data_IF_359373430633
#
_entry.id   IF_359373430633
#
_cell.length_a   1.000
_cell.length_b   1.000
_cell.length_c   1.000
_cell.angle_alpha   90.00
_cell.angle_beta   90.00
_cell.angle_gamma   90.00
#
_symmetry.space_group_name_H-M   'P 1'
#
loop_
_entity.id
_entity.type
_entity.pdbx_description
1 polymer ?
#
# COMPACT_ATOMS: atom_id res chain seq x y z
N UNK A 1 8.15 81.28 -51.22
CA UNK A 1 7.19 80.57 -50.89
C UNK A 1 7.93 78.78 -50.77
N UNK A 2 8.20 79.05 -49.29
CA UNK A 2 8.96 77.60 -48.65
C UNK A 2 8.45 76.54 -48.26
N UNK A 3 8.34 75.60 -48.46
CA UNK A 3 7.61 74.71 -47.96
C UNK A 3 8.54 73.59 -46.90
N UNK A 4 7.76 73.81 -45.62
CA UNK A 4 8.27 72.87 -44.53
C UNK A 4 7.96 71.19 -44.78
N UNK A 5 8.60 70.62 -45.09
CA UNK A 5 8.72 69.24 -44.88
C UNK A 5 8.37 68.70 -43.10
N UNK A 6 7.38 68.42 -43.29
CA UNK A 6 7.70 67.56 -41.22
C UNK A 6 7.73 66.05 -41.24
N UNK A 7 8.86 65.31 -41.37
CA UNK A 7 8.70 64.32 -40.75
C UNK A 7 8.35 63.18 -39.71
N UNK A 8 6.97 62.58 -39.74
CA UNK A 8 7.15 62.00 -38.92
C UNK A 8 8.01 60.80 -38.45
N UNK A 9 8.39 60.82 -37.07
CA UNK A 9 9.13 60.11 -36.73
C UNK A 9 8.15 58.82 -36.10
N UNK A 10 7.92 57.88 -36.60
CA UNK A 10 6.97 56.12 -35.93
C UNK A 10 7.54 55.80 -34.78
N UNK A 11 7.32 55.74 -33.71
CA UNK A 11 8.55 55.45 -32.50
C UNK A 11 7.77 53.96 -32.57
N UNK A 12 8.55 53.02 -32.86
CA UNK A 12 7.74 51.38 -32.62
C UNK A 12 8.43 51.00 -31.29
N UNK A 13 7.22 51.05 -30.23
CA UNK A 13 7.54 50.37 -28.92
C UNK A 13 7.43 49.25 -29.14
N UNK A 14 8.07 48.07 -28.86
CA UNK A 14 8.93 46.53 -28.36
C UNK A 14 7.67 46.75 -27.09
N UNK A 15 6.88 46.18 -26.89
CA UNK A 15 6.18 45.68 -25.92
C UNK A 15 7.04 44.34 -25.63
N UNK A 16 8.17 43.90 -24.76
CA UNK A 16 8.69 43.05 -24.47
C UNK A 16 7.68 42.27 -22.62
N UNK A 17 7.00 41.23 -23.54
CA UNK A 17 6.23 40.26 -22.81
C UNK A 17 6.89 39.51 -22.19
N UNK A 18 7.86 39.85 -21.05
CA UNK A 18 8.37 39.13 -20.21
C UNK A 18 7.25 37.75 -19.88
N UNK A 19 7.45 36.26 -20.94
CA UNK A 19 6.73 35.18 -20.16
C UNK A 19 7.74 34.65 -18.94
N UNK A 20 7.09 35.58 -17.81
CA UNK A 20 7.89 34.65 -16.09
C UNK A 20 6.87 32.97 -16.39
N UNK A 21 7.59 32.26 -16.15
CA UNK A 21 7.10 30.82 -16.28
C UNK A 21 6.27 30.60 -14.92
N UNK A 22 5.03 30.49 -15.22
CA UNK A 22 4.38 30.41 -14.05
C UNK A 22 4.90 28.93 -13.45
N UNK A 23 5.87 29.43 -12.04
CA UNK A 23 5.63 28.61 -10.97
C UNK A 23 4.49 28.49 -10.11
N UNK A 24 3.60 27.23 -10.48
CA UNK A 24 3.28 26.97 -9.58
C UNK A 24 3.55 27.27 -8.15
N UNK A 25 3.16 27.57 -7.43
CA UNK A 25 3.54 27.55 -5.73
C UNK A 25 3.76 25.62 -5.44
N UNK A 26 5.09 25.64 -4.99
CA UNK A 26 4.88 24.36 -4.12
C UNK A 26 4.28 24.46 -3.09
N UNK A 27 3.39 23.91 -3.30
CA UNK A 27 2.22 23.62 -2.62
C UNK A 27 2.96 21.83 -1.77
N UNK A 28 2.35 22.18 -0.27
CA UNK A 28 2.73 21.02 0.97
C UNK A 28 2.06 19.72 0.35
N UNK A 29 2.71 19.12 -0.75
CA UNK A 29 1.86 17.68 -1.47
C UNK A 29 2.95 16.71 -0.72
N UNK A 30 3.61 16.63 -0.10
CA UNK A 30 4.31 15.27 0.61
C UNK A 30 5.50 15.35 -0.12
N UNK A 31 6.63 14.59 0.35
CA UNK A 31 8.01 14.38 -0.38
C UNK A 31 8.21 12.90 0.40
N UNK A 32 9.02 12.42 -0.27
CA UNK A 32 9.81 11.07 -0.17
C UNK A 32 11.06 11.18 -0.05
N UNK A 33 11.69 10.02 1.18
CA UNK A 33 13.07 10.04 1.40
C UNK A 33 13.44 8.80 1.59
N UNK A 34 14.89 8.69 0.78
CA UNK A 34 14.95 7.39 1.02
C UNK A 34 15.33 6.95 2.37
N UNK A 35 15.40 5.50 2.69
CA UNK A 35 15.96 4.87 4.26
C UNK A 35 16.78 3.89 3.77
N UNK A 36 17.48 3.08 5.20
CA UNK A 36 18.17 2.22 5.46
C UNK A 36 17.46 1.05 4.32
N UNK A 37 18.68 0.58 3.18
CA UNK A 37 18.55 -0.27 2.18
C UNK A 37 18.09 -1.70 2.97
N UNK A 38 16.97 -2.61 2.67
CA UNK A 38 16.86 -3.86 3.35
C UNK A 38 17.83 -4.82 2.64
N UNK A 39 18.95 -5.19 4.09
CA UNK A 39 19.75 -6.12 3.83
C UNK A 39 20.52 -7.34 3.17
N UNK A 40 19.12 -7.56 3.17
CA UNK A 40 17.87 -9.01 1.95
C UNK A 40 18.08 -8.77 0.43
N UNK A 41 18.18 -9.72 -0.10
CA UNK A 41 17.96 -9.67 -1.78
C UNK A 41 16.66 -8.79 -2.26
N UNK A 42 16.78 -7.45 -3.52
CA UNK A 42 15.79 -7.28 -3.69
C UNK A 42 14.53 -8.57 -3.92
N UNK A 43 13.07 -7.87 -3.90
CA UNK A 43 11.94 -8.64 -3.83
C UNK A 43 10.61 -8.16 -3.98
N UNK A 44 9.67 -8.44 -4.18
CA UNK A 44 8.29 -8.32 -4.76
C UNK A 44 7.31 -8.75 -4.10
N UNK A 45 5.91 -8.45 -3.96
CA UNK A 45 5.13 -9.92 -3.53
C UNK A 45 5.56 -10.42 -1.86
N UNK A 46 6.29 -9.38 -1.33
CA UNK A 46 6.92 -10.13 0.08
C UNK A 46 5.80 -9.26 1.48
N UNK A 47 5.79 -9.92 2.44
CA UNK A 47 4.92 -9.08 3.42
C UNK A 47 5.13 -8.77 4.72
N UNK A 48 4.20 -8.25 5.33
CA UNK A 48 4.75 -7.12 6.29
C UNK A 48 4.05 -7.31 7.32
N UNK A 49 4.32 -6.96 8.54
CA UNK A 49 3.16 -6.55 9.66
C UNK A 49 3.87 -5.82 11.27
N UNK A 50 3.52 -4.42 11.53
CA UNK A 50 4.34 -4.09 12.36
C UNK A 50 3.69 -4.16 13.75
N UNK A 51 4.79 -4.36 14.41
CA UNK A 51 4.20 -4.72 16.20
C UNK A 51 5.51 -3.86 16.44
N UNK A 52 4.17 -2.98 17.93
CA UNK A 52 4.47 -1.51 18.39
C UNK A 52 5.52 -0.60 17.80
N UNK A 53 6.41 -0.37 17.61
CA UNK A 53 7.23 0.40 16.71
C UNK A 53 8.16 -0.05 15.64
N UNK A 54 8.38 -1.25 15.52
CA UNK A 54 9.21 -1.92 14.55
C UNK A 54 8.26 -2.72 12.96
N UNK A 55 8.79 -2.89 12.41
CA UNK A 55 8.34 -3.34 11.20
C UNK A 55 8.78 -4.63 10.86
N UNK A 56 8.58 -5.55 10.55
CA UNK A 56 8.62 -7.05 10.16
C UNK A 56 8.13 -7.55 8.51
N UNK A 57 9.10 -7.44 7.83
CA UNK A 57 9.29 -7.77 6.30
C UNK A 57 10.02 -8.81 6.08
N UNK A 58 9.04 -9.98 5.30
CA UNK A 58 9.82 -11.36 4.46
C UNK A 58 9.18 -11.61 3.72
N UNK A 59 9.49 -13.45 3.31
CA UNK A 59 9.41 -13.78 2.31
C UNK A 59 9.17 -13.00 0.95
N UNK A 60 7.94 -12.84 -0.35
CA UNK A 60 8.22 -12.34 -1.33
C UNK A 60 9.27 -13.38 -2.48
N UNK A 61 9.51 -12.84 -3.48
CA UNK A 61 9.68 -13.32 -4.88
C UNK A 61 10.89 -12.65 -5.40
N UNK A 62 11.97 -13.04 -6.36
CA UNK A 62 13.16 -12.45 -6.66
C UNK A 62 13.19 -11.95 -8.16
N UNK A 63 11.83 -12.57 -8.39
CA UNK A 63 11.49 -11.94 -10.03
C UNK A 63 11.66 -13.41 -11.06
N UNK A 64 12.58 -14.68 -10.71
CA UNK A 64 13.06 -15.44 -11.52
C UNK A 64 12.29 -16.49 -10.84
N UNK A 65 12.81 -17.55 -9.61
CA UNK A 65 12.21 -18.86 -9.67
C UNK A 65 12.28 -19.22 -7.80
N UNK A 66 12.99 -18.24 -6.84
CA UNK A 66 12.97 -18.20 -6.00
C UNK A 66 12.05 -17.58 -5.48
N UNK A 67 11.40 -17.88 -3.71
CA UNK A 67 10.77 -17.46 -2.99
C UNK A 67 11.48 -17.39 -1.87
N UNK A 68 11.51 -16.54 -0.81
CA UNK A 68 12.12 -16.16 0.28
C UNK A 68 11.13 -16.92 1.35
N UNK A 69 12.11 -16.99 2.32
CA UNK A 69 11.31 -17.58 4.19
C UNK A 69 12.22 -16.40 5.15
N UNK A 70 13.18 -15.84 4.52
CA UNK A 70 13.75 -15.09 5.66
C UNK A 70 12.75 -13.84 6.18
N UNK A 71 13.02 -13.22 7.19
CA UNK A 71 12.62 -12.04 8.19
C UNK A 71 13.61 -11.64 8.80
N UNK A 72 12.98 -9.96 8.50
CA UNK A 72 13.66 -8.34 9.07
C UNK A 72 12.84 -8.05 9.83
N UNK A 73 13.75 -7.37 10.98
CA UNK A 73 12.87 -6.04 11.53
C UNK A 73 13.40 -5.29 10.92
N UNK A 74 12.80 -3.97 10.95
CA UNK A 74 13.31 -2.32 10.67
C UNK A 74 12.70 -1.83 11.64
N UNK A 75 14.01 -0.87 12.66
CA UNK A 75 13.90 -0.05 13.40
C UNK A 75 14.05 1.37 13.11
N UNK A 76 12.69 2.12 13.03
CA UNK A 76 12.61 3.43 12.29
C UNK A 76 13.44 4.69 12.95
N UNK A 77 13.93 4.02 14.47
CA UNK A 77 14.39 5.14 15.45
C UNK A 77 16.03 5.17 14.99
N UNK A 78 16.42 4.18 14.26
CA UNK A 78 18.07 4.02 14.08
C UNK A 78 18.01 3.60 12.79
N UNK A 79 17.45 3.71 12.22
CA UNK A 79 17.22 3.66 10.22
C UNK A 79 17.85 2.65 9.95
N UNK A 80 17.61 1.00 10.56
CA UNK A 80 18.18 0.19 10.25
C UNK A 80 17.66 -1.23 10.30
N UNK A 81 18.28 -2.47 9.26
CA UNK A 81 17.38 -3.53 9.95
C UNK A 81 18.30 -4.54 10.38
N UNK A 82 17.97 -5.48 11.06
CA UNK A 82 18.12 -6.57 11.45
C UNK A 82 17.83 -8.14 11.25
N UNK A 83 18.23 -8.95 10.61
CA UNK A 83 17.61 -10.16 10.46
C UNK A 83 17.08 -11.02 11.75
N UNK A 84 15.90 -11.36 11.41
CA UNK A 84 15.41 -12.39 12.58
C UNK A 84 15.82 -13.75 12.25
N UNK A 85 14.77 -14.41 12.76
CA UNK A 85 14.51 -16.36 12.97
C UNK A 85 13.64 -16.03 11.20
N UNK A 86 13.73 -16.77 10.18
CA UNK A 86 13.47 -17.34 9.12
C UNK A 86 12.15 -18.39 9.57
N UNK A 87 11.51 -18.00 8.66
CA UNK A 87 10.28 -19.12 8.84
C UNK A 87 10.84 -20.79 7.93
N UNK A 88 10.46 -21.69 7.78
CA UNK A 88 11.12 -23.08 7.61
C UNK A 88 11.21 -22.67 5.89
N UNK A 89 12.25 -23.57 5.28
CA UNK A 89 12.24 -23.42 3.83
C UNK A 89 10.73 -23.47 3.04
N UNK A 90 10.20 -24.54 3.60
CA UNK A 90 8.91 -25.37 3.67
C UNK A 90 8.29 -24.63 3.17
N UNK A 91 8.35 -23.37 4.33
CA UNK A 91 7.40 -22.24 4.27
C UNK A 91 7.30 -20.84 3.15
N UNK A 92 8.55 -21.01 2.28
CA UNK A 92 9.03 -19.88 1.42
C UNK A 92 7.87 -19.89 0.35
N UNK A 93 7.25 -18.39 0.31
CA UNK A 93 6.59 -17.90 -0.89
C UNK A 93 6.64 -16.29 -0.97
N UNK A 94 5.68 -15.97 -1.89
CA UNK A 94 5.50 -14.96 -2.52
C UNK A 94 3.32 -14.34 -1.97
N UNK A 95 3.05 -13.26 -2.17
CA UNK A 95 2.27 -12.57 -2.18
C UNK A 95 0.72 -13.41 -1.07
N UNK A 96 1.50 -13.58 0.16
CA UNK A 96 0.78 -13.95 1.34
C UNK A 96 0.28 -12.94 2.46
N UNK A 97 -0.38 -13.14 3.36
CA UNK A 97 -1.22 -12.05 4.09
C UNK A 97 -0.36 -12.08 5.01
N UNK A 98 0.17 -11.04 5.27
CA UNK A 98 0.99 -10.41 7.24
C UNK A 98 -0.34 -9.74 7.56
N UNK A 99 -0.06 -10.20 9.28
CA UNK A 99 -0.92 -9.10 9.87
C UNK A 99 -0.17 -9.42 11.91
N UNK A 100 -0.72 -8.30 12.09
CA UNK A 100 -0.09 -8.55 13.95
C UNK A 100 -1.42 -8.66 14.78
N UNK A 101 -1.31 -9.38 15.75
CA UNK A 101 -2.10 -9.78 16.98
C UNK A 101 -1.46 -9.40 17.85
N UNK A 102 -2.12 -8.80 19.26
CA UNK A 102 -1.60 -9.11 20.11
C UNK A 102 0.02 -9.01 20.79
N UNK A 103 0.51 -8.31 20.00
CA UNK A 103 1.84 -8.55 19.97
C UNK A 103 3.22 -9.54 18.86
N UNK A 104 1.98 -10.30 18.28
CA UNK A 104 2.65 -11.57 17.69
C UNK A 104 2.29 -11.04 16.23
N UNK A 105 3.09 -11.38 15.26
CA UNK A 105 3.39 -11.45 14.03
C UNK A 105 2.57 -12.77 13.43
N UNK A 106 2.03 -12.84 12.50
CA UNK A 106 1.29 -13.94 11.54
C UNK A 106 1.47 -13.94 10.62
N UNK A 107 1.89 -14.92 9.30
CA UNK A 107 1.74 -15.11 8.33
C UNK A 107 1.32 -16.42 7.21
N UNK A 108 -0.06 -15.95 6.22
CA UNK A 108 -0.19 -17.33 5.99
C UNK A 108 -1.20 -17.26 4.83
N UNK A 109 -1.49 -17.95 4.01
CA UNK A 109 -1.42 -18.27 2.42
C UNK A 109 -0.71 -18.13 1.50
N UNK A 110 -1.21 -17.37 -0.12
CA UNK A 110 0.19 -17.04 -0.99
C UNK A 110 0.63 -18.10 -1.46
N UNK A 111 2.11 -18.26 -2.13
CA UNK A 111 2.20 -18.88 -3.34
C UNK A 111 3.63 -19.46 -3.22
N UNK A 112 3.82 -20.69 -3.38
CA UNK A 112 5.16 -21.57 -3.27
C UNK A 112 6.29 -21.68 -4.29
N UNK A 113 5.85 -21.02 -5.43
CA UNK A 113 5.96 -21.32 -7.06
C UNK A 113 5.42 -22.31 -7.99
N UNK A 114 4.90 -23.33 -7.13
CA UNK A 114 4.24 -24.46 -7.37
C UNK A 114 2.67 -24.46 -6.81
N UNK A 115 2.29 -24.26 -5.83
CA UNK A 115 1.12 -24.30 -5.15
C UNK A 115 0.71 -22.96 -4.22
N UNK A 116 -1.14 -23.00 -4.29
CA UNK A 116 -1.36 -22.03 -3.55
C UNK A 116 -1.42 -22.53 -2.06
N UNK A 117 -1.61 -21.91 -1.03
CA UNK A 117 -1.42 -22.02 0.20
C UNK A 117 -2.31 -21.51 0.92
N UNK A 118 -2.63 -22.48 2.31
CA UNK A 118 -3.43 -22.36 3.49
C UNK A 118 -3.45 -22.53 4.54
N UNK A 119 -1.78 -22.76 4.93
CA UNK A 119 -1.14 -22.82 5.99
C UNK A 119 -0.86 -21.31 6.80
N UNK A 120 -0.91 -21.19 8.12
CA UNK A 120 -1.05 -19.95 8.96
C UNK A 120 -0.05 -20.23 10.04
N UNK A 121 0.89 -19.21 10.36
CA UNK A 121 1.96 -19.58 11.08
C UNK A 121 2.09 -18.01 11.91
N UNK A 122 2.23 -17.91 13.22
CA UNK A 122 2.19 -17.56 14.39
C UNK A 122 4.09 -16.83 14.62
N UNK A 123 4.50 -15.71 14.71
CA UNK A 123 5.71 -15.26 14.95
C UNK A 123 5.67 -14.83 16.43
N UNK A 124 6.60 -15.25 17.70
CA UNK A 124 6.52 -14.95 18.39
C UNK A 124 8.00 -14.05 19.03
N UNK A 125 7.68 -12.63 19.29
CA UNK A 125 8.78 -11.86 19.45
C UNK A 125 9.92 -12.19 20.60
N UNK A 126 9.58 -12.64 21.47
CA UNK A 126 9.67 -12.83 22.73
C UNK A 126 10.83 -14.67 22.50
N UNK A 127 10.21 -15.15 21.89
CA UNK A 127 11.28 -16.54 21.64
C UNK A 127 12.17 -16.29 20.42
N UNK A 128 11.45 -15.67 19.50
CA UNK A 128 12.01 -15.27 18.04
C UNK A 128 11.67 -16.59 17.21
N UNK A 129 10.62 -17.18 17.17
CA UNK A 129 10.65 -18.75 16.95
C UNK A 129 9.13 -18.35 16.03
N UNK A 130 9.05 -19.29 14.82
CA UNK A 130 8.11 -19.55 14.45
C UNK A 130 7.36 -20.29 14.98
N UNK A 131 5.80 -20.57 15.09
CA UNK A 131 4.70 -21.90 15.37
C UNK A 131 3.66 -21.74 14.21
N UNK A 132 3.47 -22.79 13.66
CA UNK A 132 2.29 -23.05 13.13
C UNK A 132 1.06 -23.59 13.74
N UNK A 133 0.15 -22.62 12.88
CA UNK A 133 -1.36 -22.72 13.66
C UNK A 133 -2.40 -23.54 12.81
N UNK A 134 -3.89 -23.47 13.00
CA UNK A 134 -4.64 -23.65 12.68
C UNK A 134 -5.04 -22.81 10.79
N UNK A 135 -5.13 -24.17 9.88
CA UNK A 135 -4.88 -24.01 8.86
C UNK A 135 -5.79 -22.33 8.22
N UNK A 136 -5.71 -21.98 7.35
CA UNK A 136 -6.88 -21.18 7.04
C UNK A 136 -7.75 -21.76 6.53
N UNK A 137 -9.33 -21.48 7.06
CA UNK A 137 -10.26 -22.57 6.40
C UNK A 137 -11.22 -21.93 5.36
N UNK A 138 -10.47 -21.22 4.39
CA UNK A 138 -11.28 -20.10 3.67
C UNK A 138 -10.65 -20.92 2.26
N UNK A 139 -9.80 -21.89 2.24
CA UNK A 139 -9.23 -22.72 1.17
C UNK A 139 -7.64 -21.94 0.76
N UNK A 140 -6.73 -22.79 0.11
CA UNK A 140 -5.46 -22.42 -0.42
C UNK A 140 -6.06 -21.31 -1.19
N UNK A 141 -5.35 -20.00 -1.41
CA UNK A 141 -5.34 -18.81 -2.24
C UNK A 141 -3.91 -17.73 -1.91
N UNK A 142 -3.82 -16.85 -2.86
CA UNK A 142 -3.00 -16.19 -2.60
C UNK A 142 -3.04 -14.49 -2.80
N UNK A 143 -2.73 -13.37 -2.70
CA UNK A 143 -3.06 -12.07 -2.72
C UNK A 143 -4.56 -11.96 -2.18
N UNK A 144 -4.07 -12.27 -1.41
CA UNK A 144 -5.56 -12.17 -0.29
C UNK A 144 -5.30 -10.50 0.44
N UNK A 145 -6.84 -10.33 1.22
CA UNK A 145 -6.24 -8.68 2.17
C UNK A 145 -6.24 -9.85 3.25
N UNK A 146 -5.53 -8.90 4.61
CA UNK A 146 -5.42 -9.69 6.03
C UNK A 146 -5.52 -8.11 6.71
N UNK A 147 -5.48 -8.31 7.78
CA UNK A 147 -5.59 -7.07 8.64
C UNK A 147 -5.88 -7.98 10.68
N UNK A 148 -5.64 -7.25 11.50
CA UNK A 148 -5.55 -7.63 13.21
C UNK A 148 -6.61 -6.18 13.74
N UNK A 149 -7.53 -6.39 14.42
CA UNK A 149 -7.90 -5.48 14.94
C UNK A 149 -8.54 -6.24 16.28
N UNK A 150 -8.02 -5.24 17.40
CA UNK A 150 -8.33 -6.23 18.41
C UNK A 150 -7.45 -7.39 19.17
N UNK A 151 -8.10 -8.66 19.45
CA UNK A 151 -7.70 -9.78 19.66
C UNK A 151 -7.72 -10.79 18.87
N UNK A 152 -8.14 -10.45 17.34
CA UNK A 152 -8.61 -10.97 16.16
C UNK A 152 -7.86 -11.06 15.22
N UNK A 153 -7.57 -11.78 14.00
CA UNK A 153 -7.08 -11.47 12.60
C UNK A 153 -8.38 -12.31 11.75
N UNK A 154 -7.96 -11.58 10.65
CA UNK A 154 -8.56 -11.52 9.45
C UNK A 154 -8.47 -11.76 8.35
N UNK A 155 -8.75 -12.66 7.48
CA UNK A 155 -8.09 -13.09 5.67
C UNK A 155 -9.46 -13.23 4.88
N UNK A 156 -9.55 -12.57 4.27
CA UNK A 156 -10.29 -12.41 3.24
C UNK A 156 -10.30 -12.34 1.40
N UNK A 157 -10.56 -12.28 0.88
CA UNK A 157 -10.33 -11.85 -0.50
C UNK A 157 -9.72 -13.09 -1.41
N UNK A 158 -8.68 -12.36 -2.35
CA UNK A 158 -7.58 -13.49 -2.97
C UNK A 158 -7.77 -14.03 -3.92
N UNK A 159 -7.21 -15.20 -4.45
CA UNK A 159 -7.12 -15.65 -5.91
C UNK A 159 -7.48 -17.53 -5.45
N UNK A 160 -7.87 -18.27 -5.54
CA UNK A 160 -7.41 -19.30 -5.58
C UNK A 160 -7.40 -20.60 -6.93
N UNK A 161 -6.84 -19.71 -7.54
CA UNK A 161 -6.26 -20.33 -9.15
C UNK A 161 -7.27 -20.02 -9.91
N UNK A 162 -8.48 -19.71 -9.80
CA UNK A 162 -9.46 -19.81 -10.96
C UNK A 162 -10.33 -18.61 -10.86
N UNK A 163 -10.38 -18.45 -9.48
CA UNK A 163 -11.64 -16.93 -9.48
C UNK A 163 -11.40 -15.96 -8.26
N UNK A 164 -11.50 -14.85 -8.25
CA UNK A 164 -11.18 -13.88 -7.34
C UNK A 164 -12.54 -14.04 -6.37
N UNK A 165 -12.04 -14.13 -5.05
CA UNK A 165 -12.93 -14.33 -3.65
C UNK A 165 -13.55 -13.17 -3.35
N UNK A 166 -14.13 -13.27 -2.51
CA UNK A 166 -14.75 -12.58 -1.81
C UNK A 166 -15.23 -12.71 -0.12
N UNK A 167 -14.84 -13.98 0.14
CA UNK A 167 -15.08 -14.17 1.66
C UNK A 167 -13.99 -13.71 2.55
N UNK A 168 -14.79 -13.92 3.99
CA UNK A 168 -13.61 -13.28 4.82
C UNK A 168 -13.78 -14.20 6.03
N UNK A 169 -12.63 -14.29 6.68
CA UNK A 169 -12.60 -15.06 7.98
C UNK A 169 -12.38 -14.31 8.99
N UNK A 170 -12.39 -14.52 10.34
CA UNK A 170 -11.74 -14.32 11.75
C UNK A 170 -11.23 -15.12 12.24
N UNK A 171 -9.55 -15.18 12.32
CA UNK A 171 -8.92 -15.75 13.68
C UNK A 171 -9.01 -15.45 14.87
N UNK A 172 -9.28 -16.53 15.87
CA UNK A 172 -9.53 -16.52 17.36
C UNK A 172 -8.00 -16.92 17.46
N UNK A 173 -6.83 -16.54 18.05
CA UNK A 173 -5.87 -16.90 18.22
C UNK A 173 -5.88 -17.64 19.60
N UNK A 174 -6.57 -16.76 20.21
CA UNK A 174 -6.77 -18.10 21.68
C UNK A 174 -7.68 -19.48 21.46
N UNK A 175 -8.34 -19.80 20.81
CA UNK A 175 -8.83 -21.32 20.60
C UNK A 175 -8.19 -21.89 19.31
N UNK A 176 -7.40 -21.31 18.61
CA UNK A 176 -6.42 -21.51 17.14
C UNK A 176 -7.81 -22.18 16.28
N UNK A 177 -8.75 -20.99 15.80
CA UNK A 177 -9.92 -21.72 15.13
C UNK A 177 -10.62 -20.27 14.13
N UNK A 178 -10.98 -20.71 13.08
CA UNK A 178 -11.28 -19.33 12.16
C UNK A 178 -13.04 -19.72 12.09
N UNK A 179 -13.54 -18.38 12.14
CA UNK A 179 -15.03 -17.78 11.88
C UNK A 179 -15.05 -17.38 10.75
N UNK A 180 -16.16 -18.12 9.53
CA UNK A 180 -16.77 -16.99 8.61
C UNK A 180 -16.86 -15.83 8.91
N UNK A 181 -16.79 -14.99 8.19
CA UNK A 181 -18.28 -13.47 8.09
C UNK A 181 -17.97 -12.88 6.69
N UNK A 182 -19.22 -12.35 6.76
CA UNK A 182 -20.30 -12.17 5.55
C UNK A 182 -19.39 -10.74 5.03
N UNK A 183 -18.44 -10.62 3.92
CA UNK A 183 -18.65 -9.38 2.53
C UNK A 183 -19.44 -9.23 1.94
N UNK A 184 -19.67 -8.11 1.72
CA UNK A 184 -20.71 -7.37 0.81
C UNK A 184 -20.19 -6.96 -0.44
N UNK A 185 -18.55 -6.34 -0.47
CA UNK A 185 -18.00 -6.11 -1.80
C UNK A 185 -17.74 -7.19 -2.76
N UNK A 186 -17.62 -6.16 -3.98
CA UNK A 186 -16.98 -7.03 -4.77
C UNK A 186 -15.73 -8.35 -4.69
N UNK A 187 -15.61 -8.98 -5.62
CA UNK A 187 -14.69 -10.42 -5.55
C UNK A 187 -13.26 -9.26 -6.01
N UNK A 188 -12.04 -9.80 -5.69
CA UNK A 188 -11.00 -9.36 -5.94
C UNK A 188 -9.47 -9.85 -5.30
N UNK A 189 -8.71 -9.79 -6.45
CA UNK A 189 -7.09 -10.42 -5.24
C UNK A 189 -6.62 -8.97 -5.96
N UNK A 190 -5.12 -8.82 -5.19
CA UNK A 190 -4.09 -7.39 -5.07
C UNK A 190 -4.97 -6.47 -4.62
N UNK A 191 -5.87 -6.24 -3.77
CA UNK A 191 -6.72 -5.62 -3.10
C UNK A 191 -5.51 -4.84 -1.79
N UNK A 192 -5.53 -3.65 -1.27
CA UNK A 192 -4.84 -3.67 0.11
C UNK A 192 -6.16 -3.46 0.75
N UNK A 193 -5.66 -3.10 2.24
CA UNK A 193 -6.10 -2.95 3.40
C UNK A 193 -5.48 -2.71 4.23
N UNK A 194 -5.72 -1.39 4.85
CA UNK A 194 -5.19 -0.74 6.59
C UNK A 194 -6.12 -0.30 7.75
N UNK A 195 -5.87 0.02 8.69
CA UNK A 195 -6.11 -0.20 9.98
C UNK A 195 -6.43 1.04 10.15
N UNK A 196 -7.54 2.08 10.97
CA UNK A 196 -7.80 3.24 11.35
C UNK A 196 -8.93 3.01 12.09
N UNK A 197 -8.06 3.43 13.74
CA UNK A 197 -9.19 3.30 14.82
C UNK A 197 -10.14 2.39 15.06
N UNK A 198 -9.31 0.99 15.24
CA UNK A 198 -9.93 -0.27 15.35
C UNK A 198 -10.87 -0.62 14.48
N UNK A 199 -10.55 0.06 12.88
CA UNK A 199 -11.77 -0.23 11.78
C UNK A 199 -10.24 -0.57 10.77
N UNK A 200 -10.79 -1.47 9.82
CA UNK A 200 -10.27 -2.11 8.54
C UNK A 200 -10.72 -1.55 7.41
N UNK A 201 -9.91 -1.29 6.55
CA UNK A 201 -10.49 -0.51 5.47
C UNK A 201 -9.96 -1.63 4.53
N UNK A 202 -10.95 -1.60 3.43
CA UNK A 202 -10.52 -2.97 2.40
C UNK A 202 -10.74 -1.93 0.37
N UNK A 203 -9.66 -1.78 -0.50
CA UNK A 203 -9.98 -1.14 -1.34
C UNK A 203 -8.54 -1.46 -2.61
N UNK A 204 -9.07 -1.04 -3.43
CA UNK A 204 -8.45 -1.27 -4.93
C UNK A 204 -8.85 -3.20 -4.84
N UNK A 205 -7.74 -3.65 -5.90
CA UNK A 205 -7.95 -5.15 -6.64
C UNK A 205 -8.00 -5.31 -7.92
N UNK A 206 -8.44 -6.31 -8.44
CA UNK A 206 -9.20 -6.28 -9.39
C UNK A 206 -9.72 -7.77 -9.68
N UNK A 207 -10.76 -8.23 -10.51
CA UNK A 207 -11.79 -9.45 -10.36
C UNK A 207 -11.62 -9.21 -11.86
N UNK A 208 -11.23 -10.82 -12.67
CA UNK A 208 -11.53 -10.96 -14.02
C UNK A 208 -10.51 -10.04 -15.10
N UNK A 209 -9.28 -9.35 -14.36
CA UNK A 209 -8.91 -8.07 -15.27
C UNK A 209 -9.87 -6.63 -15.16
N UNK A 210 -10.39 -6.52 -14.58
CA UNK A 210 -11.47 -5.32 -14.07
C UNK A 210 -10.61 -4.91 -12.71
N UNK A 211 -10.49 -3.71 -12.88
CA UNK A 211 -10.17 -2.78 -11.80
C UNK A 211 -11.31 -2.34 -10.93
N UNK A 212 -11.04 -2.92 -9.64
CA UNK A 212 -11.92 -3.13 -8.42
C UNK A 212 -12.30 -1.36 -8.06
N UNK A 213 -13.74 -0.76 -8.25
CA UNK A 213 -13.93 0.51 -7.58
C UNK A 213 -14.16 1.10 -6.24
N UNK A 214 -14.97 -0.36 -5.43
CA UNK A 214 -15.51 -0.47 -4.41
C UNK A 214 -14.79 0.38 -3.37
N UNK A 215 -15.00 0.62 -2.15
CA UNK A 215 -14.21 1.23 -0.93
C UNK A 215 -15.10 0.42 0.08
N UNK A 216 -14.59 -0.12 0.98
CA UNK A 216 -15.03 -0.29 2.78
C UNK A 216 -14.32 -0.72 3.41
N UNK A 217 -15.16 -0.08 4.89
CA UNK A 217 -14.72 0.06 5.76
C UNK A 217 -15.50 -1.56 7.04
N UNK A 218 -14.78 -2.02 7.34
CA UNK A 218 -15.10 -3.05 8.26
C UNK A 218 -14.76 -2.55 9.95
N UNK A 219 -16.15 -2.59 10.71
CA UNK A 219 -16.45 -2.05 11.79
C UNK A 219 -17.05 -3.19 12.90
N UNK A 220 -16.26 -3.72 13.83
CA UNK A 220 -16.50 -5.06 14.67
C UNK A 220 -17.19 -4.66 16.09
N UNK A 221 -17.82 -3.21 15.97
CA UNK A 221 -18.40 -2.96 17.15
C UNK A 221 -19.82 -3.15 16.34
N UNK A 222 -19.89 -3.22 15.15
CA UNK A 222 -21.39 -2.77 14.97
C UNK A 222 -22.23 -4.30 14.80
N UNK A 223 -23.48 -3.83 15.21
CA UNK A 223 -24.19 -5.60 15.40
C UNK A 223 -24.76 -6.18 13.90
N UNK A 224 -24.77 -6.81 13.77
CA UNK A 224 -25.39 -7.08 12.54
C UNK A 224 -24.27 -7.49 11.25
N UNK A 225 -24.11 -6.37 10.34
CA UNK A 225 -23.25 -6.27 8.88
C UNK A 225 -22.63 -5.35 9.44
N UNK A 226 -20.96 -5.97 9.40
CA UNK A 226 -20.13 -5.18 9.92
C UNK A 226 -19.08 -4.16 8.85
N UNK A 227 -19.77 -4.17 7.53
CA UNK A 227 -19.14 -3.53 6.63
C UNK A 227 -19.91 -2.65 6.53
N UNK A 228 -19.65 -1.68 5.69
CA UNK A 228 -19.91 -0.36 5.34
C UNK A 228 -19.54 0.11 4.19
N UNK A 229 -20.21 0.57 3.00
CA UNK A 229 -19.37 1.03 1.89
C UNK A 229 -19.54 2.54 2.22
N UNK A 230 -18.07 2.73 1.78
CA UNK A 230 -17.69 4.52 1.15
C UNK A 230 -17.86 4.89 0.00
N UNK A 231 -17.00 5.87 -0.20
CA UNK A 231 -17.41 6.53 -1.56
C UNK A 231 -16.30 6.22 -2.26
N UNK A 232 -16.77 5.66 -3.82
CA UNK A 232 -16.06 5.01 -4.64
C UNK A 232 -14.54 5.52 -4.94
N UNK A 233 -14.18 5.21 -5.47
CA UNK A 233 -12.65 5.52 -6.40
C UNK A 233 -12.16 5.94 -7.34
N UNK A 234 -12.81 6.19 -8.24
CA UNK A 234 -13.51 5.99 -9.76
C UNK A 234 -14.43 7.47 -9.29
N UNK A 235 -14.29 8.41 -10.97
CA UNK A 235 -15.18 9.12 -11.48
C UNK A 235 -16.81 8.70 -11.21
N UNK A 236 -17.59 8.14 -10.94
CA UNK A 236 -18.54 7.57 -10.69
C UNK A 236 -20.07 8.13 -10.30
N UNK A 237 -20.05 9.37 -9.77
CA UNK A 237 -20.94 9.92 -9.19
C UNK A 237 -21.11 11.03 -10.09
N UNK A 238 -22.18 11.70 -9.68
CA UNK A 238 -22.59 12.77 -10.60
C UNK A 238 -22.48 14.31 -9.76
N UNK A 239 -21.48 14.23 -9.06
CA UNK A 239 -21.06 15.36 -8.20
C UNK A 239 -19.30 15.68 -8.31
N UNK A 240 -19.07 16.61 -8.24
CA UNK A 240 -17.47 17.21 -8.72
C UNK A 240 -16.90 16.58 -8.05
N UNK A 241 -16.80 15.99 -6.58
CA UNK A 241 -15.76 15.49 -5.72
C UNK A 241 -14.78 14.50 -6.41
N UNK A 242 -15.49 13.71 -7.27
CA UNK A 242 -14.29 12.29 -7.89
C UNK A 242 -14.15 12.73 -9.45
N UNK A 243 -14.13 13.82 -10.04
CA UNK A 243 -14.27 14.46 -11.13
C UNK A 243 -12.44 14.23 -11.49
N UNK A 244 -11.98 14.61 -10.77
CA UNK A 244 -10.39 14.27 -10.55
C UNK A 244 -9.33 12.81 -10.21
N UNK A 245 -10.68 11.85 -10.07
CA UNK A 245 -10.04 10.22 -9.72
C UNK A 245 -10.05 9.74 -10.54
N UNK A 246 -9.05 9.94 -11.17
CA UNK A 246 -8.55 8.95 -12.71
C UNK A 246 -7.49 7.53 -12.08
N UNK A 247 -7.25 7.31 -11.29
CA UNK A 247 -5.98 6.30 -11.28
C UNK A 247 -6.12 5.64 -9.61
N UNK A 248 -6.94 6.22 -8.75
CA UNK A 248 -7.16 5.32 -7.71
C UNK A 248 -6.76 3.78 -7.76
N UNK A 249 -8.44 3.89 -8.95
CA UNK A 249 -8.19 2.22 -9.17
C UNK A 249 -7.12 1.58 -9.54
N UNK A 250 -6.29 0.77 -9.04
CA UNK A 250 -5.08 -0.28 -9.62
C UNK A 250 -5.18 -1.43 -8.70
N UNK A 251 -4.10 -2.33 -8.66
CA UNK A 251 -3.79 -3.65 -7.79
C UNK A 251 -2.41 -3.41 -7.59
N UNK A 252 -2.03 -4.53 -6.64
CA UNK A 252 -0.98 -4.45 -6.06
C UNK A 252 -0.10 -3.23 -5.76
N UNK A 253 -0.99 -2.36 -4.74
CA UNK A 253 -0.41 -0.91 -4.39
C UNK A 253 -0.12 -1.33 -3.02
N UNK A 254 0.50 -0.20 -2.40
CA UNK A 254 0.76 -0.22 -1.44
C UNK A 254 0.33 0.77 -0.45
N UNK A 255 -0.06 0.69 0.49
CA UNK A 255 -0.80 1.60 1.47
C UNK A 255 -0.51 1.77 3.07
N UNK A 256 -0.69 2.52 3.71
CA UNK A 256 -0.29 3.17 5.17
C UNK A 256 -1.42 4.53 6.07
N UNK A 257 -1.06 4.22 7.00
CA UNK A 257 -1.64 5.25 7.51
C UNK A 257 -0.57 6.20 8.37
N UNK A 258 -0.69 7.66 7.97
CA UNK A 258 -0.05 8.80 9.59
C UNK A 258 -0.66 9.05 9.93
N UNK A 259 -0.57 9.38 11.74
CA UNK A 259 -1.84 10.31 12.20
C UNK A 259 -0.76 11.41 12.57
N UNK A 260 -1.75 12.56 12.63
CA UNK A 260 -1.19 13.98 13.90
C UNK A 260 -0.38 14.23 12.47
N UNK A 261 -1.17 14.32 10.94
CA UNK A 261 -0.30 15.69 10.05
C UNK A 261 -1.33 16.87 10.77
N UNK A 262 -0.56 17.79 9.90
CA UNK A 262 -1.58 18.86 9.56
C UNK A 262 -2.71 19.18 8.99
N UNK A 263 -3.60 18.10 8.28
CA UNK A 263 -4.74 17.67 8.32
C UNK A 263 -5.31 16.87 8.96
N UNK A 264 -4.26 16.42 9.79
CA UNK A 264 -5.42 15.29 10.67
C UNK A 264 -4.79 14.00 10.56
N UNK A 265 -5.34 12.95 10.91
CA UNK A 265 -5.27 11.41 10.36
C UNK A 265 -5.69 10.90 9.03
N UNK A 266 -4.50 10.59 8.25
CA UNK A 266 -4.54 10.14 6.93
C UNK A 266 -4.14 8.50 6.55
N UNK A 267 -4.66 7.88 5.55
CA UNK A 267 -4.12 6.52 4.59
C UNK A 267 -3.62 7.35 3.47
N UNK A 268 -2.64 7.11 3.04
CA UNK A 268 -2.39 6.96 1.84
C UNK A 268 -2.16 5.52 1.40
N UNK A 269 -2.02 5.94 -0.13
CA UNK A 269 -2.28 4.73 -1.32
C UNK A 269 -1.38 5.28 -2.53
N UNK A 270 -0.62 4.50 -2.54
CA UNK A 270 0.65 4.83 -3.52
C UNK A 270 0.74 3.49 -4.41
N UNK A 271 1.74 3.47 -5.41
CA UNK A 271 2.40 2.49 -6.35
C UNK A 271 1.27 1.54 -6.76
N UNK A 272 1.35 0.43 -7.49
CA UNK A 272 0.81 -0.34 -8.07
C UNK A 272 0.21 -0.20 -9.40
N UNK A 273 -0.41 -1.16 -9.91
CA UNK A 273 -0.45 -1.25 -11.73
C UNK A 273 -2.41 -0.76 -11.51
N UNK A 274 -2.25 0.02 -12.95
CA UNK A 274 -3.49 0.45 -13.41
C UNK A 274 -3.25 0.60 -14.78
N UNK A 275 -3.20 -0.53 -15.41
CA UNK A 275 -2.47 -0.98 -17.02
C UNK A 275 -1.11 -0.90 -17.40
N UNK A 276 -0.30 -0.29 -16.28
CA UNK A 276 0.96 -0.44 -16.14
C UNK A 276 1.80 -0.02 -15.00
N UNK A 277 2.55 0.09 -14.36
CA UNK A 277 3.09 0.07 -12.75
C UNK A 277 2.94 1.65 -13.04
N UNK A 278 2.37 2.45 -11.70
CA UNK A 278 2.30 3.39 -11.55
C UNK A 278 3.03 4.15 -10.12
N UNK A 279 3.37 5.48 -10.31
CA UNK A 279 4.18 6.22 -9.08
C UNK A 279 3.27 6.73 -8.46
N UNK A 280 1.77 6.49 -8.57
CA UNK A 280 0.68 7.64 -7.96
C UNK A 280 0.70 7.79 -6.76
N UNK A 281 0.22 8.63 -6.13
CA UNK A 281 0.13 8.96 -4.65
C UNK A 281 -0.90 9.55 -4.19
N UNK A 282 -2.12 9.22 -3.54
CA UNK A 282 -2.97 9.74 -3.05
C UNK A 282 -3.05 9.63 -1.31
N UNK A 283 -4.23 10.89 -1.15
CA UNK A 283 -4.53 10.58 0.19
C UNK A 283 -5.83 10.55 0.36
N UNK A 284 -6.71 9.89 1.29
CA UNK A 284 -7.63 9.42 2.25
C UNK A 284 -7.68 10.30 3.74
N UNK A 285 -9.20 11.01 3.46
CA UNK A 285 -9.32 11.96 5.16
C UNK A 285 -10.42 11.16 5.17
N UNK A 286 -10.27 10.60 6.50
CA UNK A 286 -11.21 10.13 6.97
C UNK A 286 -12.30 10.58 7.62
N UNK A 287 -12.23 12.43 7.48
CA UNK A 287 -13.17 12.63 8.37
C UNK A 287 -14.57 13.78 6.78
N UNK A 288 -13.69 13.33 6.03
CA UNK A 288 -14.66 13.44 4.39
C UNK A 288 -15.06 12.24 3.84
N UNK A 289 -14.25 11.47 3.75
CA UNK A 289 -14.62 10.05 2.92
C UNK A 289 -14.17 11.13 1.51
N UNK A 290 -13.11 11.57 1.23
CA UNK A 290 -12.34 12.20 -0.08
C UNK A 290 -10.91 11.50 -0.24
N UNK A 291 -10.67 11.45 -1.59
CA UNK A 291 -9.62 11.76 -1.94
C UNK A 291 -8.80 12.39 -2.63
N UNK A 292 -7.53 13.06 -2.62
CA UNK A 292 -6.87 14.06 -2.80
C UNK A 292 -5.75 13.65 -3.46
N UNK A 293 -4.64 14.02 -4.70
CA UNK A 293 -3.59 13.67 -5.23
C UNK A 293 -2.59 14.58 -4.14
N UNK A 294 -1.08 13.67 -3.89
CA UNK A 294 0.14 14.24 -3.66
C UNK A 294 0.75 13.92 -4.65
N UNK A 295 2.22 13.93 -3.81
CA UNK A 295 3.37 14.23 -4.92
C UNK A 295 3.71 12.29 -5.44
N UNK A 296 4.05 12.08 -6.68
CA UNK A 296 4.18 10.54 -7.19
C UNK A 296 5.30 10.46 -6.09
N UNK A 297 5.41 8.73 -5.68
CA UNK A 297 6.39 8.41 -5.56
C UNK A 297 7.64 8.39 -6.02
N UNK A 298 8.84 8.77 -5.71
CA UNK A 298 9.73 9.32 -6.17
C UNK A 298 10.96 7.96 -6.27
N UNK A 299 10.66 7.09 -6.25
CA UNK A 299 11.52 6.20 -6.44
C UNK A 299 10.90 5.78 -8.04
N UNK A 300 11.26 4.51 -8.69
CA UNK A 300 10.75 4.36 -9.85
C UNK A 300 9.74 3.45 -9.61
N UNK A 301 9.04 3.52 -10.56
CA UNK A 301 6.93 3.46 -10.92
C UNK A 301 7.34 1.66 -10.19
N UNK A 302 6.54 1.16 -9.17
CA UNK A 302 6.90 0.23 -8.17
C UNK A 302 5.27 -0.59 -8.12
N UNK A 303 5.27 -1.89 -8.17
CA UNK A 303 4.20 -2.70 -8.12
C UNK A 303 4.76 -3.90 -7.17
N UNK A 304 3.36 -4.24 -5.97
CA UNK A 304 3.78 -5.61 -5.00
C UNK A 304 4.51 -5.28 -4.12
N UNK A 305 5.11 -3.92 -3.48
CA UNK A 305 6.04 -3.86 -2.91
C UNK A 305 4.83 -3.61 -1.34
N UNK A 306 5.36 -3.43 0.41
CA UNK A 306 4.99 -3.50 0.98
C UNK A 306 5.02 -2.25 1.66
N UNK A 307 3.34 -1.67 2.15
CA UNK A 307 3.40 -0.41 2.33
C UNK A 307 3.26 -0.49 4.14
N UNK A 308 3.59 -0.16 4.72
CA UNK A 308 3.24 -0.24 6.44
C UNK A 308 3.70 0.69 7.23
N UNK A 309 3.45 0.85 8.36
CA UNK A 309 3.48 2.16 9.56
C UNK A 309 3.70 2.31 10.79
N UNK A 310 4.42 2.94 11.15
CA UNK A 310 4.66 2.96 12.91
C UNK A 310 4.26 4.32 13.32
N UNK A 311 4.22 4.79 14.15
CA UNK A 311 3.59 5.84 15.17
C UNK A 311 3.90 6.96 14.15
N UNK A 312 3.10 8.08 13.88
CA UNK A 312 2.99 8.90 12.76
C UNK A 312 4.23 9.02 11.52
N UNK A 313 4.42 7.55 11.23
CA UNK A 313 5.63 7.66 9.75
C UNK A 313 4.84 6.35 8.87
N UNK A 314 4.96 6.56 7.41
CA UNK A 314 4.21 5.74 6.70
C UNK A 314 5.41 5.27 5.73
N UNK A 315 5.95 4.20 5.14
CA UNK A 315 6.90 3.56 4.71
C UNK A 315 6.42 2.78 3.62
N UNK A 316 6.93 2.61 2.34
CA UNK A 316 7.13 1.68 0.97
C UNK A 316 7.96 0.95 0.86
N UNK A 317 8.69 -0.27 0.62
CA UNK A 317 9.37 -1.39 1.39
C UNK A 317 9.41 -1.99 -0.21
N UNK A 318 10.18 -2.66 -0.55
CA UNK A 318 10.67 -4.03 -1.51
C UNK A 318 9.72 -3.37 -2.80
N UNK A 319 9.26 -4.65 -3.51
CA UNK A 319 8.46 -4.63 -4.81
C UNK A 319 9.19 -4.24 -6.13
N UNK A 320 8.58 -4.30 -7.28
CA UNK A 320 9.44 -4.92 -8.39
C UNK A 320 8.84 -3.25 -9.35
N UNK A 321 9.63 -3.02 -10.64
CA UNK A 321 9.67 -1.38 -11.54
C UNK A 321 9.56 -2.65 -12.46
N UNK A 322 9.48 -3.66 -12.86
CA UNK A 322 9.29 -4.51 -14.22
C UNK A 322 9.32 -5.68 -13.72
N UNK A 323 9.46 -6.70 -15.17
CA UNK A 323 9.96 -8.09 -14.89
C UNK A 323 11.55 -8.52 -14.79
N UNK A 324 11.83 -9.44 -14.03
CA UNK A 324 12.99 -10.26 -13.48
C UNK A 324 13.42 -9.76 -12.22
N UNK A 325 14.99 -10.04 -11.92
CA UNK A 325 15.71 -10.04 -10.67
C UNK A 325 15.80 -8.99 -10.77
N UNK A 326 16.78 -8.46 -11.55
CA UNK A 326 17.22 -6.90 -11.63
C UNK A 326 15.98 -5.62 -11.71
N UNK A 327 14.96 -6.07 -11.44
CA UNK A 327 13.57 -5.14 -11.61
C UNK A 327 13.13 -5.23 -10.13
N UNK A 328 13.76 -6.18 -8.73
CA UNK A 328 13.20 -6.44 -7.71
C UNK A 328 14.01 -5.11 -6.88
N UNK A 329 13.54 -4.55 -6.37
CA UNK A 329 14.16 -3.68 -5.00
C UNK A 329 14.07 -4.14 -4.00
N UNK A 330 15.01 -3.61 -2.73
CA UNK A 330 15.23 -3.54 -1.22
C UNK A 330 15.62 -2.20 -0.94
N UNK A 331 14.62 -1.25 -1.90
CA UNK A 331 14.72 0.04 -0.90
C UNK A 331 13.80 0.41 -0.14
N UNK A 332 13.69 1.09 0.77
CA UNK A 332 12.70 1.61 1.67
C UNK A 332 12.85 3.23 1.42
N UNK A 333 11.70 3.47 1.54
CA UNK A 333 10.87 4.96 1.14
C UNK A 333 10.33 5.18 2.29
N UNK A 334 10.25 6.66 2.83
CA UNK A 334 9.61 7.55 3.69
C UNK A 334 8.51 8.60 3.41
N UNK A 335 7.31 8.57 3.68
CA UNK A 335 6.48 9.74 3.19
C UNK A 335 6.39 10.92 4.21
N UNK A 336 6.55 11.73 3.84
CA UNK A 336 6.67 13.01 4.92
C UNK A 336 5.56 13.98 4.21
N UNK A 337 4.18 14.04 4.35
CA UNK A 337 2.99 14.11 4.26
C UNK A 337 3.10 15.81 4.20
N UNK A 338 3.65 16.20 5.00
CA UNK A 338 3.62 18.02 5.29
C UNK A 338 4.37 18.70 4.60
N UNK A 339 5.50 17.72 4.27
CA UNK A 339 6.77 18.60 3.07
C UNK A 339 6.21 19.32 1.90
N UNK A 340 7.32 19.81 1.58
CA UNK A 340 7.36 20.55 0.24
C UNK A 340 8.11 19.27 -0.33
N UNK A 341 7.89 19.20 -1.45
CA UNK A 341 8.39 17.71 -2.40
C UNK A 341 9.91 18.53 -2.65
N UNK A 342 10.87 18.09 -2.74
CA UNK A 342 12.59 18.29 -3.26
C UNK A 342 13.03 17.20 -3.71
N UNK A 343 12.81 17.55 -5.25
CA UNK A 343 13.13 16.21 -6.10
C UNK A 343 14.69 15.91 -5.82
N UNK A 344 15.37 16.80 -4.97
CA UNK A 344 16.95 16.58 -5.32
C UNK A 344 17.79 15.99 -4.16
N UNK A 345 16.98 15.35 -3.01
CA UNK A 345 17.27 14.48 -2.05
C UNK A 345 17.03 12.99 -1.71
N UNK A 346 17.04 12.89 -2.78
CA UNK A 346 16.85 11.28 -2.95
C UNK A 346 18.07 10.58 -3.83
#
# INVERSE_FOLDING_TARGET
MSQKNISSILGLWIILVSCRPNTIPYTENGDWIVRSQLNGPGRSEAVGFTIGSFEYLGTGWDGLNTRFSDFWKYDPAVDSWSQIQSMPDSAARSSAVGLSINGKGYVGTGYDGYNYLNDFWEYDTLSNAWTRKAAFSGGARYEAVGFGIGNYGYIGTGFDGSYALKDFYRYDPSADTWTVIDFSGNKRYSAVSFIYKEKAYVVTGINSGVLVNDFWVYDPSLSGNNWTELRHINNYSTETYDDGYSDIVRSNASAFVITGTKSGDLAFLSTGENGSIISTTWEYNFATDLWSRKSNFEGPPTSGAVGFYVPNRGFIATGRSGNGQAAQSDFLWEFLPDAVLNPNDN
#
